data_IF_648048555343
#
_entry.id   IF_648048555343
#
_cell.length_a   1.000
_cell.length_b   1.000
_cell.length_c   1.000
_cell.angle_alpha   90.00
_cell.angle_beta   90.00
_cell.angle_gamma   90.00
#
_symmetry.space_group_name_H-M   'P 1'
#
loop_
_entity.id
_entity.type
_entity.pdbx_description
1 polymer ?
#
# COMPACT_ATOMS: atom_id res chain seq x y z
N UNK A 1 -10.88 14.59 9.01
CA UNK A 1 -10.28 13.65 7.93
C UNK A 1 -9.09 13.95 7.58
N UNK A 2 -7.92 13.64 7.69
CA UNK A 2 -6.55 14.14 7.36
C UNK A 2 -6.82 14.08 5.29
N UNK A 3 -6.31 15.52 5.10
CA UNK A 3 -5.84 15.31 3.27
C UNK A 3 -5.58 14.26 2.83
N UNK A 4 -5.97 13.76 1.44
CA UNK A 4 -4.86 12.15 0.95
C UNK A 4 -3.77 12.56 0.87
N UNK A 5 -3.16 13.65 0.66
CA UNK A 5 -2.04 14.18 0.20
C UNK A 5 -1.28 14.02 1.43
N UNK A 6 -1.52 14.60 2.64
CA UNK A 6 -0.45 14.37 3.90
C UNK A 6 -0.55 13.35 4.23
N UNK A 7 -1.87 12.12 4.01
CA UNK A 7 -1.24 11.03 4.85
C UNK A 7 -0.52 10.44 4.07
N UNK A 8 -0.12 10.29 2.38
CA UNK A 8 0.62 10.46 1.48
C UNK A 8 2.04 10.26 1.84
N UNK A 9 1.89 11.70 2.09
CA UNK A 9 3.50 12.43 2.28
C UNK A 9 4.03 11.89 3.56
N UNK A 10 3.11 11.18 4.87
CA UNK A 10 3.63 10.47 5.98
C UNK A 10 3.70 9.52 5.37
N UNK A 11 3.31 8.62 5.19
CA UNK A 11 3.64 7.00 4.57
C UNK A 11 4.78 7.43 3.99
N UNK A 12 4.85 8.32 2.84
CA UNK A 12 6.50 8.36 2.29
C UNK A 12 7.58 8.42 3.03
N UNK A 13 7.47 9.58 3.51
CA UNK A 13 8.38 10.12 4.92
C UNK A 13 8.85 8.43 5.96
N UNK A 14 8.15 8.41 6.36
CA UNK A 14 8.32 6.49 7.15
C UNK A 14 8.81 5.91 6.35
N UNK A 15 8.54 5.27 5.15
CA UNK A 15 9.30 4.58 4.53
C UNK A 15 10.51 4.69 3.62
N UNK A 16 10.69 6.61 3.58
CA UNK A 16 12.19 6.58 3.48
C UNK A 16 13.14 6.53 4.76
N UNK A 17 12.59 6.84 5.80
CA UNK A 17 13.41 7.20 7.09
C UNK A 17 13.71 4.99 7.17
N UNK A 18 12.80 4.36 7.06
CA UNK A 18 12.67 2.65 7.27
C UNK A 18 13.44 2.66 6.46
N UNK A 19 13.56 2.45 5.17
CA UNK A 19 14.86 2.11 4.13
C UNK A 19 16.37 3.02 4.43
N UNK A 20 16.05 3.79 5.13
CA UNK A 20 17.66 4.33 5.41
C UNK A 20 18.27 3.80 6.40
N UNK A 21 17.14 3.52 7.61
CA UNK A 21 17.55 2.56 8.63
C UNK A 21 18.14 1.14 8.64
N UNK A 22 17.31 0.31 8.09
CA UNK A 22 17.55 -0.90 7.48
C UNK A 22 17.90 -1.71 6.50
N UNK A 23 18.34 -0.51 5.28
CA UNK A 23 18.59 -0.98 4.00
C UNK A 23 17.75 -1.81 3.24
N UNK A 24 18.03 -2.24 2.21
CA UNK A 24 17.28 -3.37 1.37
C UNK A 24 17.80 -4.70 1.83
N UNK A 25 16.83 -5.76 1.14
CA UNK A 25 17.51 -6.88 1.24
C UNK A 25 16.73 -7.81 2.19
N UNK A 26 15.69 -7.27 3.34
CA UNK A 26 14.70 -7.70 3.88
C UNK A 26 13.57 -8.35 3.32
N UNK A 27 12.84 -9.39 4.39
CA UNK A 27 11.22 -9.51 3.68
C UNK A 27 9.99 -8.80 3.64
N UNK A 28 9.71 -8.50 2.69
CA UNK A 28 8.33 -7.56 2.63
C UNK A 28 7.46 -7.57 4.11
N UNK A 29 6.87 -9.10 4.90
CA UNK A 29 6.89 -9.11 5.65
C UNK A 29 7.49 -7.61 7.16
N UNK A 30 9.13 -7.79 7.04
CA UNK A 30 9.47 -7.02 7.91
C UNK A 30 9.43 -5.99 7.42
N UNK A 31 9.44 -4.95 6.47
CA UNK A 31 8.97 -3.86 5.93
C UNK A 31 7.83 -3.59 5.87
N UNK A 32 6.71 -4.21 6.15
CA UNK A 32 5.29 -3.80 6.58
C UNK A 32 5.26 -3.53 7.93
N UNK A 33 5.87 -4.56 8.61
CA UNK A 33 5.60 -4.36 10.61
C UNK A 33 6.32 -3.30 10.58
N UNK A 34 7.42 -2.87 10.61
CA UNK A 34 8.35 -2.13 10.84
C UNK A 34 7.53 -0.38 10.74
N UNK A 35 7.14 -0.30 9.55
CA UNK A 35 6.60 0.87 8.89
C UNK A 35 5.39 1.16 9.63
N UNK A 36 4.52 -0.23 9.60
CA UNK A 36 3.19 0.11 10.15
C UNK A 36 3.65 0.65 11.95
N UNK A 37 4.33 0.53 12.68
CA UNK A 37 4.61 0.51 13.75
C UNK A 37 5.11 2.18 13.67
N UNK A 38 5.88 2.53 13.00
CA UNK A 38 6.75 3.76 12.80
C UNK A 38 5.38 4.66 12.51
N UNK A 39 4.03 4.31 11.68
CA UNK A 39 3.05 5.02 11.45
C UNK A 39 2.38 5.29 12.59
N UNK A 40 2.13 4.28 13.50
CA UNK A 40 1.40 3.84 14.38
C UNK A 40 1.73 4.66 15.52
N UNK A 41 2.88 4.91 15.76
CA UNK A 41 3.45 6.05 16.43
C UNK A 41 3.22 7.32 15.86
N UNK A 42 3.55 7.72 14.88
CA UNK A 42 3.30 9.34 14.51
C UNK A 42 1.97 9.42 14.88
N UNK A 43 0.84 8.68 14.75
CA UNK A 43 -0.50 8.71 15.36
C UNK A 43 -1.99 8.65 14.38
N UNK A 44 -0.97 7.44 13.18
CA UNK A 44 -2.06 6.94 11.94
C UNK A 44 -2.54 5.85 12.74
N UNK A 45 -4.03 5.50 12.15
CA UNK A 45 -4.44 4.42 12.01
C UNK A 45 -4.02 3.71 10.98
N UNK A 46 -3.40 2.44 11.29
CA UNK A 46 -3.10 1.60 10.67
C UNK A 46 -3.66 0.17 10.99
N UNK A 47 -4.65 -0.33 9.54
CA UNK A 47 -4.96 -2.03 9.80
C UNK A 47 -3.70 -2.78 8.63
N UNK A 48 -2.94 -3.42 9.31
CA UNK A 48 -2.07 -4.60 8.40
C UNK A 48 -2.62 -5.99 8.18
N UNK A 49 -2.56 -6.16 6.91
CA UNK A 49 -2.85 -7.94 6.19
C UNK A 49 -4.78 -7.74 6.25
N UNK A 50 -4.94 -6.62 5.07
CA UNK A 50 -6.65 -6.52 5.25
C UNK A 50 -7.14 -7.21 4.14
N UNK A 51 -7.78 -8.09 4.85
CA UNK A 51 -8.65 -8.85 3.43
C UNK A 51 -9.38 -8.24 3.22
N UNK A 52 -9.61 -8.62 1.51
CA UNK A 52 -10.42 -7.81 0.63
C UNK A 52 -11.50 -8.98 -0.17
N UNK A 53 -12.79 -8.90 -0.01
CA UNK A 53 -13.57 -9.80 -0.66
C UNK A 53 -13.69 -9.19 -2.43
N UNK A 54 -13.90 -10.16 -2.78
CA UNK A 54 -14.13 -10.37 -4.52
C UNK A 54 -15.89 -11.37 -4.42
N UNK A 55 -16.92 -10.56 -4.78
CA UNK A 55 -18.12 -10.76 -5.13
C UNK A 55 -18.05 -11.34 -6.93
N UNK A 56 -18.88 -12.60 -7.14
CA UNK A 56 -18.39 -13.16 -9.01
C UNK A 56 -19.56 -14.06 -8.60
N UNK A 57 -20.73 -13.72 -9.78
CA UNK A 57 -22.01 -14.52 -9.57
C UNK A 57 -22.96 -14.51 -8.18
N UNK A 58 -22.88 -14.33 -7.82
CA UNK A 58 -23.64 -14.37 -6.32
C UNK A 58 -22.80 -14.98 -5.50
N UNK A 59 -21.39 -15.32 -5.62
CA UNK A 59 -20.80 -16.13 -4.71
C UNK A 59 -19.39 -14.95 -4.20
N UNK A 60 -19.34 -14.62 -2.99
CA UNK A 60 -18.41 -13.88 -2.31
C UNK A 60 -17.40 -14.57 -1.58
N UNK A 61 -16.63 -14.55 -2.39
CA UNK A 61 -15.39 -15.03 -2.09
C UNK A 61 -14.26 -14.03 -0.91
N UNK A 62 -14.26 -14.48 0.18
CA UNK A 62 -14.10 -13.54 1.58
C UNK A 62 -12.76 -14.18 1.32
N UNK A 63 -11.55 -12.75 1.99
CA UNK A 63 -10.19 -12.66 1.63
C UNK A 63 -9.50 -13.02 0.50
N UNK A 64 -10.08 -13.09 -0.94
CA UNK A 64 -9.46 -13.47 -1.85
C UNK A 64 -8.71 -12.53 -2.59
N UNK A 65 -8.34 -11.40 -1.54
CA UNK A 65 -6.91 -10.84 -1.75
C UNK A 65 -6.34 -10.07 -0.20
N UNK A 66 -5.64 -9.65 -0.18
CA UNK A 66 -4.97 -9.21 1.57
C UNK A 66 -3.98 -7.76 0.86
N UNK A 67 -4.65 -6.64 1.24
CA UNK A 67 -3.78 -5.44 1.50
C UNK A 67 -2.61 -5.48 2.52
N UNK A 68 -1.43 -5.26 1.73
CA UNK A 68 -0.37 -5.01 3.14
C UNK A 68 -0.82 -4.04 4.32
N UNK A 69 -1.19 -2.78 4.16
CA UNK A 69 -1.49 -1.76 4.68
C UNK A 69 -2.74 -0.89 4.17
N UNK A 70 -3.64 -0.66 4.70
CA UNK A 70 -4.77 0.27 5.26
C UNK A 70 -4.20 1.43 5.91
N UNK A 71 -4.24 3.09 5.51
CA UNK A 71 -3.80 3.51 6.48
C UNK A 71 -4.92 4.79 6.59
N UNK A 72 -4.80 5.72 7.47
CA UNK A 72 -6.43 6.02 7.93
C UNK A 72 -7.72 6.04 7.43
N UNK A 73 -7.64 4.49 6.64
CA UNK A 73 -9.66 3.68 6.39
C UNK A 73 -9.44 4.53 4.89
N UNK A 74 -8.21 5.41 4.29
CA UNK A 74 -8.64 5.79 2.80
C UNK A 74 -6.93 5.55 2.04
N UNK A 75 -5.97 5.19 2.42
CA UNK A 75 -4.65 5.25 1.55
C UNK A 75 -3.84 3.62 1.56
N UNK A 76 -4.13 2.87 0.44
CA UNK A 76 -3.91 1.88 0.38
C UNK A 76 -2.09 1.46 -0.10
N UNK A 77 -1.64 0.55 0.74
CA UNK A 77 -0.30 0.45 0.98
C UNK A 77 0.49 -0.59 0.45
N UNK A 78 0.86 -1.05 -0.78
CA UNK A 78 1.67 -2.33 -0.84
C UNK A 78 3.10 -1.97 -1.09
N UNK A 79 3.19 -2.87 -0.39
CA UNK A 79 5.16 -3.45 0.09
C UNK A 79 6.08 -4.61 -1.40
N UNK A 80 7.28 -3.91 -1.33
CA UNK A 80 7.91 -5.13 -2.11
C UNK A 80 9.07 -4.90 -2.07
N UNK A 81 9.87 -6.59 -2.37
CA UNK A 81 11.09 -6.52 -1.99
C UNK A 81 11.46 -6.98 -3.10
N UNK A 82 11.31 -6.56 -4.60
CA UNK A 82 11.68 -7.06 -5.59
C UNK A 82 12.78 -5.82 -6.62
N UNK A 83 13.58 -6.80 -7.73
CA UNK A 83 14.68 -6.18 -7.93
C UNK A 83 13.65 -5.02 -8.99
N UNK A 84 12.76 -5.01 -9.36
CA UNK A 84 11.79 -4.08 -10.80
C UNK A 84 10.54 -4.40 -10.28
N UNK A 85 9.97 -3.11 -10.55
CA UNK A 85 8.33 -3.00 -10.14
C UNK A 85 7.89 -3.25 -11.46
N UNK A 86 6.89 -4.48 -11.51
CA UNK A 86 6.35 -4.14 -13.01
C UNK A 86 4.81 -3.99 -13.26
N UNK A 87 4.14 -3.75 -14.23
CA UNK A 87 2.96 -3.64 -14.66
C UNK A 87 1.68 -4.57 -13.89
N UNK A 88 2.53 -5.78 -13.47
CA UNK A 88 1.66 -6.54 -12.39
C UNK A 88 1.19 -6.00 -11.44
N UNK A 89 2.41 -5.33 -10.68
CA UNK A 89 1.98 -4.89 -9.26
C UNK A 89 0.74 -3.92 -9.45
N UNK A 90 1.37 -2.64 -10.42
CA UNK A 90 0.31 -1.77 -10.35
C UNK A 90 -1.17 -1.78 -10.81
N UNK A 91 -1.38 -3.42 -11.55
CA UNK A 91 -2.46 -3.64 -11.78
C UNK A 91 -3.22 -4.39 -10.57
N UNK A 92 -2.42 -4.74 -9.49
CA UNK A 92 -2.50 -5.34 -8.50
C UNK A 92 -3.29 -4.35 -7.55
N UNK A 93 -2.54 -3.22 -7.20
CA UNK A 93 -3.26 -2.11 -6.18
C UNK A 93 -4.00 -1.42 -6.61
N UNK A 94 -4.55 -1.49 -7.82
CA UNK A 94 -5.56 -0.69 -8.89
C UNK A 94 -6.62 -1.64 -8.98
N UNK A 95 -6.73 -2.68 -8.80
CA UNK A 95 -7.60 -3.53 -8.30
C UNK A 95 -8.08 -3.68 -6.85
N UNK A 96 -7.35 -3.44 -5.87
CA UNK A 96 -7.46 -2.81 -4.49
C UNK A 96 -8.38 -1.78 -4.43
N UNK A 97 -7.93 -0.93 -5.07
CA UNK A 97 -8.65 0.82 -4.80
C UNK A 97 -9.66 0.23 -5.52
N UNK A 98 -10.09 0.07 -6.46
CA UNK A 98 -11.23 0.23 -6.77
C UNK A 98 -12.33 -1.10 -6.05
N UNK A 99 -11.97 -2.45 -5.82
CA UNK A 99 -12.95 -2.99 -4.82
C UNK A 99 -13.49 -2.58 -3.69
N UNK A 100 -12.16 -1.75 -2.76
CA UNK A 100 -12.19 -0.68 -1.72
C UNK A 100 -12.38 0.22 -2.01
N UNK A 101 -12.99 0.48 -3.23
CA UNK A 101 -13.37 2.38 -3.34
C UNK A 101 -12.23 3.32 -3.01
N UNK A 102 -11.46 3.01 -2.73
CA UNK A 102 -10.06 3.96 -2.09
C UNK A 102 -9.49 4.65 -3.60
N UNK A 103 -9.29 5.95 -3.20
CA UNK A 103 -8.55 6.97 -4.26
C UNK A 103 -7.60 6.78 -4.47
N UNK A 104 -6.49 6.66 -3.74
CA UNK A 104 -5.20 6.75 -4.20
C UNK A 104 -4.35 5.32 -3.19
N UNK A 105 -3.68 4.89 -3.73
CA UNK A 105 -2.91 3.65 -3.39
C UNK A 105 -0.80 4.29 -3.40
N UNK A 106 -0.24 3.59 -2.38
CA UNK A 106 1.17 3.12 -2.79
C UNK A 106 1.63 2.20 -2.83
N UNK A 107 2.87 2.14 -3.84
CA UNK A 107 3.45 1.16 -4.24
C UNK A 107 4.85 1.17 -3.94
N UNK A 108 5.45 0.63 -2.86
CA UNK A 108 7.08 0.77 -1.82
C UNK A 108 7.72 -0.19 -2.56
N UNK A 109 8.33 -0.26 -3.17
CA UNK A 109 9.46 -1.08 -3.51
C UNK A 109 11.08 -0.76 -3.04
N UNK A 110 10.96 -1.56 -1.81
CA UNK A 110 12.54 -1.58 -0.67
C UNK A 110 13.62 -1.68 -1.39
N UNK A 111 13.93 -2.57 -2.54
CA UNK A 111 15.11 -3.36 -3.06
C UNK A 111 15.96 -1.88 -3.56
N UNK A 112 15.64 -1.14 -4.19
CA UNK A 112 15.99 0.20 -4.97
C UNK A 112 17.19 0.79 -4.10
N UNK A 113 18.34 1.41 -4.52
CA UNK A 113 19.14 2.35 -3.85
C UNK A 113 19.08 3.32 -2.89
N UNK A 114 17.89 3.87 -3.32
CA UNK A 114 16.66 4.85 -2.88
C UNK A 114 15.71 4.47 -2.26
N UNK A 115 14.84 4.46 -1.32
CA UNK A 115 13.25 4.36 -1.66
C UNK A 115 12.40 5.26 -2.67
N UNK A 116 13.18 6.32 -2.92
CA UNK A 116 12.05 7.28 -3.80
C UNK A 116 12.30 6.50 -4.73
N UNK A 117 13.06 5.78 -5.43
CA UNK A 117 13.13 5.35 -6.71
C UNK A 117 12.03 3.92 -6.42
N UNK A 118 11.84 3.43 -6.08
CA UNK A 118 10.57 2.48 -4.91
C UNK A 118 9.10 2.81 -5.03
N UNK A 119 8.69 4.42 -5.10
CA UNK A 119 7.64 4.71 -5.00
C UNK A 119 7.02 5.04 -6.31
N UNK A 120 5.79 4.33 -6.38
CA UNK A 120 4.93 4.28 -7.31
C UNK A 120 3.43 5.03 -6.26
N UNK A 121 2.92 5.94 -7.05
CA UNK A 121 1.63 6.49 -6.54
C UNK A 121 1.23 6.15 -8.03
N UNK A 122 -0.62 5.57 -7.25
CA UNK A 122 -1.61 5.03 -8.39
C UNK A 122 -2.94 6.18 -7.69
N UNK A 123 -3.61 6.89 -8.67
CA UNK A 123 -4.64 7.28 -8.89
C UNK A 123 -6.32 6.44 -8.91
N UNK A 124 -6.97 6.16 -8.49
CA UNK A 124 -8.29 5.30 -8.60
C UNK A 124 -9.69 6.43 -9.48
N UNK A 125 -9.22 6.71 -10.83
CA UNK A 125 -10.15 7.51 -11.40
C UNK A 125 -11.61 6.36 -11.80
N UNK A 126 -11.73 5.14 -11.73
CA UNK A 126 -12.63 4.39 -12.46
C UNK A 126 -14.25 4.77 -11.77
N UNK A 127 -14.75 5.24 -12.24
CA UNK A 127 -15.86 5.22 -12.59
C UNK A 127 -16.55 4.41 -12.98
N UNK A 128 -17.55 3.04 -12.33
CA UNK A 128 -17.91 2.37 -12.97
C UNK A 128 -18.96 3.01 -14.07
N UNK A 129 -18.98 2.36 -15.32
CA UNK A 129 -19.92 2.72 -15.93
C UNK A 129 -21.14 1.90 -15.67
N UNK A 130 -22.23 2.27 -15.20
CA UNK A 130 -23.34 2.12 -15.28
C UNK A 130 -23.93 1.94 -16.91
#
# INVERSE_FOLDING_TARGET
MLDINDVSAAVVGEAIKVHRELGPGLLESVYEVVLAAGLQRSGFKVARQVPVAIEYDGLRLEGAFRVDLLVDDRLVVEIKAVEQLTKVHAKQLLTYLRLMRQPVGLLLNFSGLTMKEGIRRLVNDYRPTG
#
